data_IF_065717738025
#
_entry.id   IF_065717738025
#
_cell.length_a   1.000
_cell.length_b   1.000
_cell.length_c   1.000
_cell.angle_alpha   90.00
_cell.angle_beta   90.00
_cell.angle_gamma   90.00
#
_symmetry.space_group_name_H-M   'P 1'
#
loop_
_entity.id
_entity.type
_entity.pdbx_description
1 polymer ?
#
# COMPACT_ATOMS: atom_id res chain seq x y z
N UNK A 1 16.92 -2.03 22.71
CA UNK A 1 15.25 -1.45 21.95
C UNK A 1 14.41 -1.19 22.46
N UNK A 2 14.22 0.24 22.59
CA UNK A 2 13.36 0.66 23.44
C UNK A 2 11.53 0.38 22.63
N UNK A 3 11.01 0.49 24.00
CA UNK A 3 9.17 0.33 23.58
C UNK A 3 8.97 1.21 22.51
N UNK A 4 9.34 2.58 22.47
CA UNK A 4 8.67 3.01 21.22
C UNK A 4 9.43 2.73 19.82
N UNK A 5 10.61 2.08 19.74
CA UNK A 5 11.35 1.47 18.64
C UNK A 5 10.78 0.40 17.61
N UNK A 6 10.30 -0.23 19.16
CA UNK A 6 9.93 -1.95 18.50
C UNK A 6 8.26 -1.28 17.97
N UNK A 7 7.96 -0.67 18.28
CA UNK A 7 6.53 -0.16 18.70
C UNK A 7 6.08 0.69 17.29
N UNK A 8 7.32 1.38 16.72
CA UNK A 8 7.05 2.09 15.51
C UNK A 8 8.06 0.72 14.36
N UNK A 9 8.81 0.31 14.25
CA UNK A 9 9.09 -1.69 13.67
C UNK A 9 7.75 -1.89 13.31
N UNK A 10 7.16 -2.25 14.42
CA UNK A 10 6.11 -2.97 13.89
C UNK A 10 4.76 -2.29 13.70
N UNK A 11 4.94 -0.98 13.38
CA UNK A 11 3.20 -0.24 12.85
C UNK A 11 3.92 -0.47 11.08
N UNK A 12 4.95 0.44 11.00
CA UNK A 12 5.37 0.23 9.51
C UNK A 12 5.76 -0.94 9.03
N UNK A 13 6.65 -1.76 10.15
CA UNK A 13 6.24 -3.38 9.15
C UNK A 13 5.13 -3.87 9.23
N UNK A 14 4.19 -3.85 9.83
CA UNK A 14 2.70 -4.11 9.97
C UNK A 14 1.89 -4.02 9.00
N UNK A 15 1.67 -2.15 8.47
CA UNK A 15 1.22 -1.66 6.94
C UNK A 15 1.95 -2.22 5.93
N UNK A 16 3.36 -2.32 5.99
CA UNK A 16 3.99 -2.69 4.75
C UNK A 16 3.58 -4.10 4.13
N UNK A 17 3.80 -5.00 5.32
CA UNK A 17 2.81 -6.14 5.24
C UNK A 17 1.65 -6.39 4.31
N UNK A 18 0.59 -5.29 5.24
CA UNK A 18 -0.71 -5.48 4.92
C UNK A 18 -0.75 -4.64 3.51
N UNK A 19 0.17 -3.60 3.05
CA UNK A 19 0.06 -3.50 1.40
C UNK A 19 0.91 -4.42 0.58
N UNK A 20 1.19 -4.59 0.89
CA UNK A 20 2.01 -5.74 0.12
C UNK A 20 1.09 -7.27 -0.30
N UNK A 21 0.50 -7.56 0.68
CA UNK A 21 -0.86 -8.35 0.31
C UNK A 21 -2.05 -7.50 -0.47
N UNK A 22 -2.55 -6.36 -0.45
CA UNK A 22 -3.53 -6.17 -1.21
C UNK A 22 -2.71 -6.00 -2.98
N UNK A 23 -0.93 -6.06 -2.68
CA UNK A 23 -0.44 -5.59 -4.01
C UNK A 23 -1.20 -7.23 -4.52
N UNK A 24 -0.23 -8.63 -3.83
CA UNK A 24 -0.89 -9.65 -4.52
C UNK A 24 -2.56 -9.94 -4.77
N UNK A 25 -3.12 -9.38 -3.75
CA UNK A 25 -4.45 -9.91 -4.32
C UNK A 25 -5.01 -9.15 -5.29
N UNK A 26 -4.38 -7.97 -5.55
CA UNK A 26 -5.06 -7.03 -6.89
C UNK A 26 -4.11 -7.91 -8.23
N UNK A 27 -3.18 -8.58 -8.19
CA UNK A 27 -2.44 -8.90 -9.25
C UNK A 27 -3.74 -10.45 -9.56
N UNK A 28 -3.77 -10.75 -8.75
CA UNK A 28 -4.44 -12.34 -9.01
C UNK A 28 -5.82 -11.78 -8.86
N UNK A 29 -6.63 -10.50 -8.64
CA UNK A 29 -7.93 -10.47 -8.85
C UNK A 29 -7.91 -10.11 -10.43
N UNK A 30 -6.61 -9.28 -11.10
CA UNK A 30 -6.80 -9.11 -12.38
C UNK A 30 -6.71 -10.24 -13.33
N UNK A 31 -5.79 -11.13 -13.16
CA UNK A 31 -6.15 -12.36 -13.84
C UNK A 31 -7.21 -13.38 -13.71
N UNK A 32 -7.98 -13.32 -12.71
CA UNK A 32 -8.74 -13.96 -12.20
C UNK A 32 -10.49 -13.33 -13.05
N UNK A 33 -10.27 -12.22 -12.95
CA UNK A 33 -11.47 -11.14 -13.82
C UNK A 33 -11.07 -11.25 -15.01
N UNK A 34 -10.22 -11.28 -15.43
CA UNK A 34 -9.90 -11.37 -17.19
C UNK A 34 -9.40 -9.90 -17.47
N UNK A 35 -9.02 -9.35 -16.39
CA UNK A 35 -9.06 -7.75 -16.35
C UNK A 35 -8.34 -7.55 -18.07
N UNK A 36 -8.89 -6.83 -18.80
CA UNK A 36 -8.04 -7.61 -20.33
C UNK A 36 -6.74 -6.46 -20.05
N UNK A 37 -5.63 -5.50 -20.78
CA UNK A 37 -4.86 -4.63 -20.99
C UNK A 37 -5.35 -3.31 -20.52
N UNK A 38 -6.42 -3.10 -20.43
CA UNK A 38 -7.21 -1.97 -19.63
C UNK A 38 -7.33 -1.80 -18.58
N UNK A 39 -8.21 -2.83 -18.07
CA UNK A 39 -8.38 -3.53 -16.65
C UNK A 39 -6.93 -3.79 -15.70
N UNK A 40 -6.21 -4.11 -16.68
CA UNK A 40 -4.70 -4.75 -15.54
C UNK A 40 -4.28 -3.09 -15.34
N UNK A 41 -4.15 -2.31 -16.33
CA UNK A 41 -3.28 -0.71 -16.04
C UNK A 41 -4.16 -0.09 -15.01
N UNK A 42 -5.66 0.20 -15.50
CA UNK A 42 -6.49 0.78 -13.91
C UNK A 42 -6.26 0.32 -13.13
N UNK A 43 -6.22 -0.99 -12.50
CA UNK A 43 -6.27 -1.88 -11.54
C UNK A 43 -4.33 -1.46 -10.85
N UNK A 44 -3.23 -1.56 -11.62
CA UNK A 44 -2.42 -0.81 -11.11
C UNK A 44 -1.72 0.32 -10.96
N UNK A 45 -3.00 1.48 -11.77
CA UNK A 45 -2.75 2.72 -11.46
C UNK A 45 -3.65 3.40 -9.65
N UNK A 46 -5.09 2.38 -9.81
CA UNK A 46 -5.31 2.94 -8.75
C UNK A 46 -4.63 2.24 -7.35
N UNK A 47 -4.00 0.81 -7.38
CA UNK A 47 -3.05 0.56 -6.89
C UNK A 47 -1.85 1.40 -6.14
N UNK A 48 -1.35 1.99 -7.29
CA UNK A 48 -0.53 3.03 -6.98
C UNK A 48 -0.79 4.22 -6.65
N UNK A 49 -1.83 4.90 -7.11
CA UNK A 49 -2.22 5.82 -6.49
C UNK A 49 -3.03 5.89 -4.85
N UNK A 50 -3.33 4.40 -4.12
CA UNK A 50 -3.25 3.93 -3.25
C UNK A 50 -2.60 4.26 -2.54
N UNK A 51 -1.31 3.85 -2.70
CA UNK A 51 -0.30 3.82 -1.83
C UNK A 51 0.76 4.97 -1.66
N UNK A 52 0.54 6.14 -2.75
CA UNK A 52 0.60 7.21 -2.90
C UNK A 52 -0.06 8.28 -2.21
N UNK A 53 -1.57 8.15 -2.59
CA UNK A 53 -2.20 8.78 -1.00
C UNK A 53 -1.74 8.41 0.13
N UNK A 54 -1.55 7.24 0.75
CA UNK A 54 -1.80 6.82 1.83
C UNK A 54 0.24 7.46 2.14
N UNK A 55 1.17 7.48 1.01
CA UNK A 55 2.50 7.92 1.67
C UNK A 55 2.58 9.78 1.90
N UNK A 56 1.65 10.09 0.84
CA UNK A 56 1.73 12.00 0.76
C UNK A 56 0.68 11.96 2.13
N UNK A 57 -0.04 11.06 2.67
CA UNK A 57 -1.08 11.16 4.24
C UNK A 57 0.27 11.71 5.16
N UNK A 58 1.16 10.66 5.41
CA UNK A 58 2.22 10.34 6.40
C UNK A 58 3.06 11.56 6.21
N UNK A 59 3.56 11.70 5.14
CA UNK A 59 4.17 13.03 4.64
C UNK A 59 3.83 14.05 5.57
N UNK A 60 2.36 14.45 4.80
CA UNK A 60 1.52 15.94 5.70
C UNK A 60 1.50 15.82 6.80
N UNK A 61 1.04 15.09 7.56
CA UNK A 61 1.34 14.80 8.96
C UNK A 61 2.41 15.09 9.53
N UNK A 62 3.71 14.48 9.39
CA UNK A 62 4.91 14.86 9.26
C UNK A 62 5.62 16.31 9.28
N UNK A 63 5.10 17.08 8.49
CA UNK A 63 4.94 18.04 8.25
C UNK A 63 4.31 19.01 9.37
N UNK A 64 2.69 18.80 9.69
CA UNK A 64 1.70 19.39 10.13
C UNK A 64 2.01 19.30 11.83
N UNK A 65 2.86 18.05 12.36
CA UNK A 65 3.24 17.58 13.61
C UNK A 65 4.18 18.28 13.87
#
# INVERSE_FOLDING_TARGET
MTEAEFTNLGLYGGIGFLVLLMLFIVIKLAKDSKAGKFGTMILLIALVLGVFGFLLKTVVTWFLD
#
